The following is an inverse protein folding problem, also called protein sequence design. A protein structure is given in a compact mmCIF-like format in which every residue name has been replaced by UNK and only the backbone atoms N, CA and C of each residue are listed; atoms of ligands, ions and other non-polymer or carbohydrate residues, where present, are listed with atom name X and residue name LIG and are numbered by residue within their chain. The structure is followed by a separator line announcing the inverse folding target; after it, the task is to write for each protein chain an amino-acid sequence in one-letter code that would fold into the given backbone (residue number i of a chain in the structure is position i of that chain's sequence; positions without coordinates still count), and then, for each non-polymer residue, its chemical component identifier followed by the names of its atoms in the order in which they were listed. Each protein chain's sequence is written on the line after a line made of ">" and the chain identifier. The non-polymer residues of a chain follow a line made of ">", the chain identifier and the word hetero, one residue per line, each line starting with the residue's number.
data_IF_539333009219
#
_entry.id   IF_539333009219
#
_cell.length_a   1.000
_cell.length_b   1.000
_cell.length_c   1.000
_cell.angle_alpha   90.00
_cell.angle_beta   90.00
_cell.angle_gamma   90.00
#
_symmetry.space_group_name_H-M   'P 1'
#
loop_
_entity.id
_entity.type
_entity.pdbx_description
1 polymer ?
#
# COMPACT_ATOMS: atom_id res chain seq x y z
N UNK A 1 16.35 8.27 -3.89
CA UNK A 1 14.72 7.52 -4.40
C UNK A 1 13.82 8.61 -4.31
N UNK A 2 13.65 8.86 -5.45
CA UNK A 2 12.61 10.17 -5.29
C UNK A 2 11.14 9.50 -5.00
N UNK A 3 10.15 10.40 -4.29
CA UNK A 3 8.90 9.94 -4.22
C UNK A 3 7.75 10.81 -4.33
N UNK A 4 6.79 10.44 -5.21
CA UNK A 4 6.31 11.03 -5.84
C UNK A 4 4.34 10.46 -5.29
N UNK A 5 3.42 11.42 -5.65
CA UNK A 5 2.56 10.72 -5.65
C UNK A 5 1.55 10.99 -6.93
N UNK A 6 1.14 10.10 -7.68
CA UNK A 6 0.70 10.72 -8.90
C UNK A 6 -1.30 10.48 -9.16
N UNK A 7 -1.86 11.44 -9.16
CA UNK A 7 -3.00 10.97 -9.14
C UNK A 7 -3.19 11.01 -10.44
N UNK A 8 -4.45 10.75 -11.27
CA UNK A 8 -5.17 10.47 -12.18
C UNK A 8 -6.60 10.28 -12.21
N UNK A 9 -7.14 11.43 -13.03
CA UNK A 9 -8.39 11.60 -13.15
C UNK A 9 -9.04 11.03 -14.11
N UNK A 10 -9.57 10.51 -14.36
CA UNK A 10 -10.50 10.32 -15.61
C UNK A 10 -11.54 11.26 -16.05
N UNK A 11 -11.37 12.20 -16.73
CA UNK A 11 -12.21 13.17 -17.15
C UNK A 11 -13.85 12.45 -17.81
N UNK A 12 -14.16 11.66 -18.26
CA UNK A 12 -15.02 10.92 -18.57
C UNK A 12 -16.10 10.32 -17.71
N UNK A 13 -15.25 9.42 -17.13
CA UNK A 13 -16.16 8.89 -15.78
C UNK A 13 -16.35 9.02 -14.17
N UNK A 14 -14.79 10.66 -14.26
CA UNK A 14 -15.33 10.81 -13.06
C UNK A 14 -14.01 9.87 -12.05
N UNK A 15 -13.63 9.05 -12.68
CA UNK A 15 -12.81 7.86 -11.21
C UNK A 15 -11.48 9.04 -10.89
N UNK A 16 -11.26 8.35 -9.63
CA UNK A 16 -10.17 9.19 -9.43
C UNK A 16 -9.20 7.89 -9.19
N UNK A 17 -7.55 7.78 -9.74
CA UNK A 17 -6.84 6.72 -9.15
C UNK A 17 -5.71 7.63 -8.57
N UNK A 18 -5.30 7.29 -6.68
CA UNK A 18 -4.33 7.46 -6.49
C UNK A 18 -2.88 6.55 -6.26
N UNK A 19 -1.85 7.08 -6.86
CA UNK A 19 -0.53 6.33 -6.93
C UNK A 19 0.17 6.74 -6.15
N UNK A 20 1.19 5.80 -5.29
CA UNK A 20 1.98 6.17 -4.46
C UNK A 20 3.46 5.32 -5.22
N UNK A 21 4.43 6.45 -5.79
CA UNK A 21 5.35 5.93 -6.65
C UNK A 21 6.69 6.31 -5.86
N UNK A 22 7.93 5.02 -5.63
CA UNK A 22 8.91 5.22 -4.51
C UNK A 22 8.35 5.02 -3.19
N UNK A 23 7.49 4.93 -2.64
CA UNK A 23 6.68 4.25 -1.23
C UNK A 23 7.09 2.32 -1.31
N UNK A 24 7.75 2.40 -0.08
CA UNK A 24 8.06 1.29 0.37
C UNK A 24 6.70 0.72 1.35
N UNK A 25 6.55 -0.81 1.07
CA UNK A 25 5.47 -1.31 2.16
C UNK A 25 4.57 -0.46 2.88
N UNK A 26 4.09 -0.15 4.37
CA UNK A 26 3.18 0.66 5.06
C UNK A 26 3.61 2.11 4.84
N UNK A 27 4.58 2.34 4.21
CA UNK A 27 4.36 3.76 4.17
C UNK A 27 3.89 4.63 2.73
N UNK A 28 3.04 3.91 1.60
CA UNK A 28 2.34 3.74 1.00
C UNK A 28 0.92 4.16 1.05
N UNK A 29 0.55 3.33 2.16
CA UNK A 29 -0.81 3.58 3.12
C UNK A 29 -0.66 5.42 4.07
N UNK A 30 -0.06 5.35 4.20
CA UNK A 30 0.33 6.67 5.12
C UNK A 30 0.14 8.43 4.36
N UNK A 31 0.86 7.75 3.08
CA UNK A 31 0.76 8.49 1.84
C UNK A 31 -0.40 9.27 1.19
N UNK A 32 -0.80 8.02 1.00
CA UNK A 32 -2.10 7.83 0.43
C UNK A 32 -3.44 8.27 0.97
N UNK A 33 -3.42 7.99 1.96
CA UNK A 33 -4.32 8.46 3.28
C UNK A 33 -4.76 9.54 3.13
N UNK A 34 -4.32 11.20 3.07
CA UNK A 34 -4.79 12.26 2.69
C UNK A 34 -5.45 12.37 1.85
N UNK A 35 -4.86 11.83 0.64
CA UNK A 35 -5.69 12.19 -0.29
C UNK A 35 -7.48 11.55 -0.58
N UNK A 36 -7.14 9.90 -0.11
CA UNK A 36 -8.19 9.16 -0.06
C UNK A 36 -9.49 9.85 1.03
N UNK A 37 -8.93 10.45 1.88
CA UNK A 37 -9.75 11.33 2.90
C UNK A 37 -10.71 12.15 2.60
N UNK A 38 -10.24 13.17 1.53
CA UNK A 38 -10.06 14.34 0.78
C UNK A 38 -11.09 14.09 -0.36
N UNK A 39 -10.74 12.86 -1.07
CA UNK A 39 -11.87 11.91 -1.83
C UNK A 39 -12.59 11.57 -1.34
N UNK A 40 -12.97 11.05 -0.51
CA UNK A 40 -14.23 10.74 0.35
C UNK A 40 -15.37 9.75 -0.02
N UNK A 41 -14.48 9.02 -0.83
CA UNK A 41 -14.66 7.63 -1.12
C UNK A 41 -13.32 6.33 -2.10
N UNK A 42 -13.01 5.79 -1.15
CA UNK A 42 -11.96 4.82 -1.46
C UNK A 42 -12.50 3.65 -2.45
N UNK A 43 -12.53 3.16 -3.84
CA UNK A 43 -12.44 2.36 -3.88
C UNK A 43 -11.62 1.05 -3.91
N UNK A 44 -11.75 0.20 -4.38
CA UNK A 44 -10.35 -1.12 -4.24
C UNK A 44 -8.85 -0.60 -4.57
N UNK A 45 -8.09 -0.91 -3.63
CA UNK A 45 -6.85 -0.79 -3.37
C UNK A 45 -5.96 -1.64 -3.98
N UNK A 46 -5.49 -1.23 -4.90
CA UNK A 46 -4.36 -2.48 -6.23
C UNK A 46 -2.43 -2.11 -5.00
N UNK A 47 -2.65 -3.19 -4.71
CA UNK A 47 -0.86 -3.11 -4.43
C UNK A 47 0.09 -3.53 -5.38
N UNK A 48 1.13 -2.69 -5.70
CA UNK A 48 2.16 -3.46 -6.80
C UNK A 48 2.82 -4.66 -5.99
N UNK A 49 3.27 -5.47 -7.19
CA UNK A 49 4.19 -6.95 -6.47
C UNK A 49 5.32 -6.38 -5.27
N UNK A 50 6.23 -5.18 -5.60
CA UNK A 50 7.00 -4.28 -4.64
C UNK A 50 6.88 -4.04 -3.55
N UNK A 51 5.47 -3.51 -3.17
CA UNK A 51 4.85 -3.32 -2.10
C UNK A 51 4.29 -4.25 -1.31
N UNK A 52 4.33 -5.65 -1.69
CA UNK A 52 3.51 -6.71 -0.83
C UNK A 52 4.22 -7.26 0.42
N UNK A 53 3.21 -6.83 1.48
CA UNK A 53 3.95 -7.04 2.66
C UNK A 53 4.81 -8.42 2.98
N UNK A 54 6.35 -8.71 2.83
CA UNK A 54 6.62 -9.80 3.06
C UNK A 54 5.88 -10.57 4.27
N UNK A 55 5.40 -11.52 3.74
CA UNK A 55 4.89 -12.21 4.88
C UNK A 55 6.12 -12.89 5.68
N UNK A 56 6.29 -12.40 6.38
CA UNK A 56 7.36 -13.11 7.54
C UNK A 56 6.32 -14.59 7.91
N UNK A 57 6.77 -15.63 7.34
CA UNK A 57 6.61 -16.93 7.78
C UNK A 57 7.42 -16.94 8.67
N UNK A 58 6.98 -16.55 10.05
CA UNK A 58 7.74 -16.64 11.53
C UNK A 58 7.59 -18.34 11.56
N UNK A 59 8.32 -19.22 10.89
CA UNK A 59 8.78 -20.74 11.48
C UNK A 59 8.87 -20.68 12.46
N UNK A 60 7.83 -20.91 13.38
CA UNK A 60 8.20 -20.75 15.39
C UNK A 60 8.63 -22.70 15.37
N UNK A 61 9.59 -22.51 14.93
CA UNK A 61 10.25 -23.91 15.56
C UNK A 61 10.50 -23.91 16.84
N UNK A 62 9.38 -24.13 17.61
CA UNK A 62 9.69 -24.61 18.81
C UNK A 62 10.25 -26.24 18.93
N UNK A 63 11.13 -25.85 19.32
CA UNK A 63 12.79 -26.86 20.21
C UNK A 63 11.97 -27.67 21.35
N UNK A 64 10.92 -28.29 21.69
CA UNK A 64 11.09 -28.58 23.00
C UNK A 64 12.24 -29.28 23.33
N UNK A 65 13.16 -28.72 23.99
CA UNK A 65 14.17 -28.99 25.13
C UNK A 65 13.40 -29.97 25.85
N UNK A 66 13.22 -31.43 25.96
CA UNK A 66 13.02 -32.55 27.27
C UNK A 66 14.18 -32.44 28.17
N UNK A 67 13.92 -31.56 29.42
CA UNK A 67 14.82 -32.28 30.56
C UNK A 67 13.68 -33.25 31.11
#
# INVERSE_FOLDING_TARGET
>A
MERSILIHFDSATGEVRVEAEGFEGLSCLSATQPFEEALGVVGDRVFKEESAPQLRTTNSSQIRLRQ
#
